data_IF_386285982765
#
_entry.id   IF_386285982765
#
_cell.length_a   1.000
_cell.length_b   1.000
_cell.length_c   1.000
_cell.angle_alpha   90.00
_cell.angle_beta   90.00
_cell.angle_gamma   90.00
#
_symmetry.space_group_name_H-M   'P 1'
#
loop_
_entity.id
_entity.type
_entity.pdbx_description
1 polymer ?
#
# COMPACT_ATOMS: atom_id res chain seq x y z
N UNK A 1 -13.24 -11.03 -24.32
CA UNK A 1 -12.89 -10.79 -22.67
C UNK A 1 -12.95 -8.67 -23.15
N UNK A 2 -13.21 -8.39 -22.70
CA UNK A 2 -13.17 -6.67 -22.64
C UNK A 2 -11.72 -6.49 -22.27
N UNK A 3 -10.45 -5.90 -22.65
CA UNK A 3 -9.27 -5.78 -22.32
C UNK A 3 -9.73 -4.96 -20.75
N UNK A 4 -8.60 -4.36 -20.43
CA UNK A 4 -8.35 -3.71 -18.65
C UNK A 4 -8.29 -2.43 -19.85
N UNK A 5 -9.14 -1.44 -19.05
CA UNK A 5 -9.37 -0.33 -19.44
C UNK A 5 -7.99 0.77 -19.26
N UNK A 6 -8.10 1.76 -19.91
CA UNK A 6 -7.33 3.09 -19.52
C UNK A 6 -7.54 3.75 -18.00
N UNK A 7 -6.29 4.04 -17.86
CA UNK A 7 -6.34 4.66 -16.43
C UNK A 7 -4.49 4.55 -15.89
N UNK A 8 -4.98 4.69 -14.70
CA UNK A 8 -3.24 4.84 -14.28
C UNK A 8 -3.52 4.13 -12.79
N UNK A 9 -2.42 3.78 -12.19
CA UNK A 9 -2.05 3.08 -10.82
C UNK A 9 -1.54 4.21 -9.63
N UNK A 10 -2.23 4.34 -8.98
CA UNK A 10 -1.23 5.24 -7.35
C UNK A 10 -1.14 4.82 -6.30
N UNK A 11 0.46 4.70 -6.26
CA UNK A 11 1.14 3.89 -4.87
C UNK A 11 1.67 5.02 -3.67
N UNK A 12 0.89 5.20 -2.51
CA UNK A 12 1.51 6.16 -1.80
C UNK A 12 2.59 5.75 -1.24
N UNK A 13 4.07 6.59 -0.42
CA UNK A 13 4.74 6.42 0.24
C UNK A 13 6.05 5.75 -0.48
N UNK A 14 6.13 6.11 -1.53
CA UNK A 14 6.69 5.18 -2.69
C UNK A 14 8.02 5.64 -3.16
N UNK A 15 8.73 6.33 -2.23
CA UNK A 15 9.64 6.94 -2.88
C UNK A 15 10.99 5.67 -2.54
N UNK A 16 10.93 4.69 -1.30
CA UNK A 16 11.93 3.74 -1.16
C UNK A 16 10.88 2.77 -1.15
N UNK A 17 11.67 1.33 -0.54
CA UNK A 17 11.08 0.46 0.51
C UNK A 17 10.30 -0.72 -0.57
N UNK A 18 8.95 -0.68 0.33
CA UNK A 18 7.95 -1.53 -0.90
C UNK A 18 6.95 -1.11 -1.58
N UNK A 19 7.12 0.45 -1.16
CA UNK A 19 6.40 1.24 -1.93
C UNK A 19 6.92 1.14 -3.53
N UNK A 20 8.37 1.88 -3.41
CA UNK A 20 9.10 1.61 -4.73
C UNK A 20 9.10 0.57 -5.56
N UNK A 21 8.91 -0.74 -4.71
CA UNK A 21 9.20 -2.08 -5.68
C UNK A 21 8.34 -2.10 -6.38
N UNK A 22 6.43 -1.76 -5.26
CA UNK A 22 5.23 -1.95 -5.92
C UNK A 22 5.01 -1.01 -6.95
N UNK A 23 5.46 0.24 -6.93
CA UNK A 23 5.86 1.36 -8.24
C UNK A 23 6.20 0.83 -9.30
N UNK A 24 7.40 0.20 -9.23
CA UNK A 24 8.06 -0.71 -10.40
C UNK A 24 7.43 -1.58 -11.04
N UNK A 25 6.80 -2.22 -9.86
CA UNK A 25 6.02 -4.07 -10.32
C UNK A 25 4.92 -3.48 -11.47
N UNK A 26 3.79 -2.49 -10.76
CA UNK A 26 3.22 -1.99 -11.51
C UNK A 26 3.26 -1.42 -13.08
N UNK A 27 4.78 -0.61 -13.01
CA UNK A 27 5.21 0.05 -14.20
C UNK A 27 5.36 -1.48 -15.58
N UNK A 28 5.54 -2.08 -15.14
CA UNK A 28 6.02 -3.41 -15.76
C UNK A 28 5.07 -4.17 -15.97
N UNK A 29 3.56 -3.88 -15.70
CA UNK A 29 2.52 -4.15 -15.96
C UNK A 29 1.89 -3.42 -17.07
N UNK A 30 2.35 -2.17 -17.25
CA UNK A 30 1.86 -1.40 -18.15
C UNK A 30 1.13 -0.24 -17.73
N UNK A 31 1.05 -0.26 -16.06
CA UNK A 31 0.58 1.16 -15.57
C UNK A 31 1.06 1.96 -15.74
N UNK A 32 0.89 3.51 -16.11
CA UNK A 32 1.08 5.00 -15.78
C UNK A 32 1.03 4.77 -14.01
N UNK A 33 2.36 4.97 -13.83
CA UNK A 33 2.01 5.22 -11.82
C UNK A 33 2.79 6.34 -11.44
N UNK A 34 1.88 7.10 -10.48
CA UNK A 34 1.88 8.33 -9.91
C UNK A 34 2.61 7.44 -8.20
N UNK A 35 4.09 7.94 -8.63
CA UNK A 35 4.79 8.00 -7.11
C UNK A 35 4.66 9.12 -6.12
N UNK A 36 3.82 8.43 -4.95
CA UNK A 36 3.55 9.44 -3.69
C UNK A 36 4.56 9.36 -3.25
N UNK A 37 4.99 11.23 -2.70
CA UNK A 37 6.04 11.07 -1.71
C UNK A 37 5.62 12.43 -0.74
N UNK A 38 6.58 12.03 0.76
CA UNK A 38 5.99 13.00 1.55
C UNK A 38 6.85 14.09 1.59
N UNK A 39 8.76 13.66 1.89
CA UNK A 39 9.47 14.72 1.90
C UNK A 39 10.65 14.42 1.11
N UNK A 40 10.80 12.96 0.40
CA UNK A 40 11.96 12.08 -0.04
C UNK A 40 11.93 12.34 -1.58
N UNK A 41 11.97 13.90 -1.86
CA UNK A 41 11.93 13.89 -3.42
C UNK A 41 12.98 13.36 -4.67
N UNK A 42 13.84 12.97 -4.14
CA UNK A 42 15.20 12.39 -4.73
C UNK A 42 14.91 10.59 -4.71
N UNK A 43 14.63 10.40 -3.55
CA UNK A 43 13.88 8.65 -3.93
C UNK A 43 12.27 8.95 -4.80
N UNK A 44 11.73 9.70 -4.64
CA UNK A 44 10.47 9.59 -5.32
C UNK A 44 11.28 9.80 -6.78
N UNK A 45 12.20 10.45 -7.34
CA UNK A 45 12.48 11.09 -8.58
C UNK A 45 13.37 10.26 -9.38
N UNK A 46 14.09 9.36 -8.47
CA UNK A 46 14.76 8.21 -8.76
C UNK A 46 14.15 6.79 -9.12
N UNK A 47 13.13 6.45 -8.47
CA UNK A 47 11.91 5.15 -8.70
C UNK A 47 11.37 6.09 -10.09
N UNK A 48 11.04 7.41 -10.69
CA UNK A 48 10.50 7.51 -11.62
C UNK A 48 11.23 7.25 -13.01
N UNK A 49 12.55 7.85 -12.66
CA UNK A 49 13.73 7.41 -13.79
C UNK A 49 14.04 5.99 -13.92
N UNK A 50 14.06 4.97 -12.71
CA UNK A 50 14.48 3.39 -13.64
C UNK A 50 12.91 3.27 -14.38
N UNK A 51 11.38 3.86 -13.72
CA UNK A 51 10.61 3.03 -14.58
C UNK A 51 10.38 3.53 -15.77
N UNK A 52 11.09 4.48 -16.09
CA UNK A 52 11.38 5.56 -17.46
C UNK A 52 12.22 4.57 -18.25
N UNK A 53 13.36 4.79 -17.45
CA UNK A 53 14.44 4.17 -18.44
C UNK A 53 14.10 2.27 -18.64
N UNK A 54 12.74 1.88 -17.78
CA UNK A 54 12.66 0.53 -18.48
C UNK A 54 11.54 0.69 -19.05
N UNK A 55 11.16 1.59 -19.77
CA UNK A 55 10.17 2.19 -21.09
C UNK A 55 8.59 2.09 -19.87
N UNK A 56 8.66 2.40 -18.99
CA UNK A 56 7.21 2.42 -18.22
C UNK A 56 6.89 4.14 -18.14
N UNK A 57 5.81 4.08 -17.87
CA UNK A 57 5.31 5.88 -17.45
C UNK A 57 5.11 6.11 -15.85
N UNK A 58 5.55 7.31 -15.51
CA UNK A 58 5.43 7.73 -14.26
C UNK A 58 5.54 8.73 -13.81
N UNK A 59 4.91 9.38 -13.01
CA UNK A 59 5.38 11.06 -12.10
C UNK A 59 5.37 10.63 -11.03
N UNK A 60 6.77 11.49 -10.24
CA UNK A 60 6.06 11.81 -8.58
C UNK A 60 5.05 12.70 -8.31
N UNK A 61 4.87 12.71 -7.23
CA UNK A 61 3.49 13.42 -6.58
C UNK A 61 3.78 13.69 -5.06
N UNK A 62 4.29 15.03 -5.05
CA UNK A 62 4.35 15.35 -3.36
C UNK A 62 2.89 15.62 -3.02
N UNK A 63 2.96 14.82 -1.47
CA UNK A 63 1.67 15.18 -0.91
C UNK A 63 1.59 14.61 0.17
N UNK A 64 1.30 14.90 1.87
CA UNK A 64 0.77 14.07 2.89
C UNK A 64 -0.24 13.52 2.89
N UNK A 65 0.02 12.45 3.01
CA UNK A 65 -1.61 11.36 2.91
C UNK A 65 -2.19 11.78 4.09
N UNK A 66 -1.45 11.62 4.88
CA UNK A 66 -2.67 12.44 6.33
C UNK A 66 -3.40 13.65 6.19
N UNK A 67 -2.89 14.88 5.63
CA UNK A 67 -3.56 15.88 5.05
C UNK A 67 -5.08 15.47 4.30
N UNK A 68 -6.43 15.83 4.80
CA UNK A 68 -6.99 15.90 4.20
C UNK A 68 -7.39 16.13 2.72
N UNK A 69 -6.77 17.05 2.20
CA UNK A 69 -7.03 17.49 1.03
C UNK A 69 -5.83 17.45 0.04
N UNK A 70 -5.21 16.64 0.28
CA UNK A 70 -3.87 16.07 -0.59
C UNK A 70 -4.64 14.86 -1.42
N UNK A 71 -5.36 13.87 -0.76
CA UNK A 71 -6.05 12.85 -1.66
C UNK A 71 -6.98 13.64 -3.06
N UNK A 72 -7.77 14.48 -3.25
CA UNK A 72 -8.16 15.34 -3.83
C UNK A 72 -7.20 15.68 -5.26
N UNK A 73 -5.61 16.14 -4.78
CA UNK A 73 -4.97 17.03 -5.31
C UNK A 73 -4.09 15.77 -5.77
N UNK A 74 -4.08 14.77 -5.40
CA UNK A 74 -2.89 13.42 -6.05
C UNK A 74 -3.71 12.94 -6.95
N UNK A 75 -5.01 12.78 -6.95
CA UNK A 75 -5.93 11.79 -8.36
C UNK A 75 -6.57 12.80 -9.13
N UNK A 76 -6.45 14.59 -8.63
CA UNK A 76 -5.94 15.40 -10.22
C UNK A 76 -5.03 15.55 -10.92
N UNK A 77 -4.16 15.73 -10.35
CA UNK A 77 -2.50 15.75 -10.86
C UNK A 77 -2.57 14.38 -11.63
N UNK A 78 -2.69 13.48 -11.08
CA UNK A 78 -2.61 12.04 -11.89
C UNK A 78 -3.30 11.75 -13.00
N UNK A 79 -5.02 11.96 -12.84
CA UNK A 79 -5.97 11.50 -13.82
C UNK A 79 -5.94 12.80 -14.92
N UNK A 80 -5.47 13.92 -14.80
CA UNK A 80 -4.74 15.01 -15.83
C UNK A 80 -3.94 13.93 -16.44
N UNK A 81 -2.59 13.93 -16.45
CA UNK A 81 -1.88 13.11 -17.09
C UNK A 81 -1.81 11.80 -17.65
N UNK A 82 -2.54 10.74 -16.99
CA UNK A 82 -2.78 9.16 -17.37
C UNK A 82 -3.89 8.76 -16.99
N UNK A 83 -4.86 9.46 -16.89
CA UNK A 83 -6.52 9.36 -16.78
C UNK A 83 -6.57 8.73 -15.58
N UNK A 84 -8.12 7.87 -15.57
CA UNK A 84 -8.66 7.42 -13.92
C UNK A 84 -7.66 6.70 -13.38
N UNK A 85 -7.44 7.06 -12.33
CA UNK A 85 -6.92 5.85 -11.27
C UNK A 85 -7.68 4.85 -11.12
N UNK A 86 -7.26 3.60 -11.36
CA UNK A 86 -7.51 2.38 -11.24
C UNK A 86 -7.19 1.41 -10.67
N UNK A 87 -6.20 1.94 -10.84
CA UNK A 87 -5.65 0.91 -8.86
C UNK A 87 -4.76 1.84 -7.88
N UNK A 88 -5.07 1.65 -7.24
CA UNK A 88 -4.31 1.92 -5.20
C UNK A 88 -3.55 1.19 -4.68
N UNK A 89 -2.91 2.01 -4.09
CA UNK A 89 -2.17 0.81 -3.29
C UNK A 89 -1.65 1.99 -2.30
N UNK A 90 -2.44 1.68 -1.12
CA UNK A 90 -2.23 2.43 0.00
C UNK A 90 -1.29 2.24 1.17
N UNK A 91 0.04 2.14 0.64
CA UNK A 91 0.92 1.58 1.25
C UNK A 91 1.69 2.82 2.31
N UNK A 92 1.55 3.89 2.46
CA UNK A 92 2.10 5.15 3.13
C UNK A 92 1.93 4.33 4.61
N UNK A 93 2.73 4.88 5.62
CA UNK A 93 3.01 4.21 7.17
C UNK A 93 3.85 5.20 8.11
N UNK A 94 3.68 5.14 8.73
CA UNK A 94 4.71 5.80 9.98
C UNK A 94 4.66 4.86 11.13
N UNK A 95 5.36 4.83 11.77
CA UNK A 95 4.95 3.97 13.24
C UNK A 95 5.57 4.98 14.80
N UNK A 96 5.30 4.66 15.40
CA UNK A 96 5.56 5.53 16.79
C UNK A 96 5.41 4.44 18.31
N UNK A 97 6.76 3.71 18.19
CA UNK A 97 6.51 2.72 18.88
C UNK A 97 6.48 3.12 20.50
N UNK A 98 6.57 2.50 21.49
CA UNK A 98 5.82 2.79 22.30
C UNK A 98 5.38 1.69 23.45
N UNK A 99 5.24 1.66 24.83
CA UNK A 99 4.51 0.72 25.68
C UNK A 99 3.18 1.41 25.66
N UNK A 100 1.98 0.90 25.89
CA UNK A 100 0.91 1.93 26.03
C UNK A 100 0.41 2.73 26.87
N UNK A 101 1.04 2.90 28.44
CA UNK A 101 1.11 4.10 29.30
C UNK A 101 2.11 4.74 28.57
N UNK A 102 2.77 4.85 27.40
CA UNK A 102 3.86 5.61 27.28
C UNK A 102 3.33 6.38 25.69
N UNK A 103 2.54 6.04 25.20
CA UNK A 103 2.33 6.35 23.73
C UNK A 103 0.96 7.75 24.45
N UNK A 104 1.77 8.98 23.60
CA UNK A 104 0.50 9.99 24.09
C UNK A 104 -0.34 9.95 22.79
N UNK A 105 -1.32 11.13 22.95
CA UNK A 105 -2.34 11.57 22.19
C UNK A 105 -1.78 11.65 20.42
N UNK A 106 -1.01 12.52 20.64
CA UNK A 106 -0.63 12.93 19.33
C UNK A 106 0.31 11.77 18.43
N UNK A 107 1.12 10.86 19.44
CA UNK A 107 1.49 9.82 18.51
C UNK A 107 0.20 8.61 17.97
N UNK A 108 -0.82 8.82 19.02
CA UNK A 108 -1.61 7.57 18.35
C UNK A 108 -1.74 8.06 17.77
N UNK A 109 -2.96 9.67 17.36
CA UNK A 109 -3.18 10.31 16.33
C UNK A 109 -3.02 10.16 14.96
N UNK A 110 -1.27 10.33 15.16
CA UNK A 110 -0.21 10.39 13.86
C UNK A 110 -0.26 9.11 13.28
N UNK A 111 -0.35 7.81 13.89
CA UNK A 111 -0.21 6.75 13.43
C UNK A 111 -1.96 6.36 12.92
N UNK A 112 -2.77 6.76 13.50
CA UNK A 112 -4.27 6.32 13.24
C UNK A 112 -4.51 7.04 12.11
N UNK A 113 -4.22 8.55 11.90
CA UNK A 113 -4.64 9.30 10.62
C UNK A 113 -3.85 8.64 9.56
N UNK A 114 -2.27 8.14 9.59
CA UNK A 114 -1.64 8.18 8.55
C UNK A 114 -2.02 7.32 7.80
N UNK A 115 -1.65 5.94 8.92
CA UNK A 115 -2.50 3.84 8.19
C UNK A 115 -3.74 3.92 8.19
N UNK A 116 -4.16 4.80 8.44
CA UNK A 116 -5.80 4.44 8.59
C UNK A 116 -6.70 5.36 7.71
N UNK A 117 -6.87 6.49 8.23
CA UNK A 117 -7.50 7.54 7.96
C UNK A 117 -7.24 8.25 6.61
N UNK A 118 -6.27 8.30 6.17
CA UNK A 118 -5.50 8.64 5.05
C UNK A 118 -6.06 7.43 3.93
N UNK A 119 -5.76 5.91 4.42
CA UNK A 119 -6.19 4.87 2.73
C UNK A 119 -7.92 5.01 3.05
N UNK A 120 -8.45 5.33 3.94
CA UNK A 120 -10.26 5.30 4.28
C UNK A 120 -10.59 6.90 2.88
N UNK A 121 -9.67 7.67 3.07
CA UNK A 121 -10.29 8.82 2.16
C UNK A 121 -9.78 8.58 0.81
N UNK A 122 -8.01 8.03 0.46
CA UNK A 122 -7.77 7.96 -0.51
C UNK A 122 -8.73 6.14 -1.70
N UNK A 123 -9.00 5.51 -0.61
CA UNK A 123 -10.02 4.63 -1.15
C UNK A 123 -11.44 5.28 -1.60
N UNK A 124 -11.48 5.86 -0.65
CA UNK A 124 -13.20 6.89 -1.44
C UNK A 124 -13.34 7.74 -2.29
N UNK A 125 -11.88 8.23 -2.67
CA UNK A 125 -12.16 9.31 -3.84
C UNK A 125 -11.75 7.99 -4.99
N UNK A 126 -10.72 7.19 -4.91
CA UNK A 126 -10.82 5.99 -6.04
C UNK A 126 -11.79 5.41 -6.38
N UNK A 127 -12.75 5.17 -5.54
CA UNK A 127 -13.48 4.24 -5.99
C UNK A 127 -14.65 4.63 -7.13
N UNK A 128 -15.02 6.54 -6.70
CA UNK A 128 -15.91 7.00 -7.72
C UNK A 128 -15.73 6.81 -9.45
N UNK A 129 -14.12 7.07 -9.92
CA UNK A 129 -13.86 6.24 -11.34
C UNK A 129 -14.06 4.80 -11.60
N UNK A 130 -13.71 4.27 -10.20
CA UNK A 130 -13.67 2.88 -10.27
C UNK A 130 -14.91 2.33 -10.51
N UNK A 131 -15.81 2.61 -9.76
CA UNK A 131 -16.89 2.16 -9.69
C UNK A 131 -17.76 2.72 -11.32
N UNK A 132 -17.60 3.49 -11.88
CA UNK A 132 -18.33 4.12 -13.18
C UNK A 132 -17.65 3.15 -14.09
N UNK A 133 -16.52 3.02 -14.44
CA UNK A 133 -15.34 2.42 -15.24
C UNK A 133 -15.79 0.87 -14.84
N UNK A 134 -16.62 0.50 -13.94
CA UNK A 134 -16.66 -1.24 -13.60
C UNK A 134 -15.07 -1.83 -13.59
N UNK A 135 -14.35 -1.34 -13.09
CA UNK A 135 -13.20 -1.72 -13.09
C UNK A 135 -12.42 -0.89 -11.53
N UNK A 136 -11.76 -1.80 -11.10
CA UNK A 136 -10.76 -1.10 -9.89
C UNK A 136 -9.96 -2.36 -8.85
N UNK A 137 -8.93 -1.69 -8.63
CA UNK A 137 -8.37 -2.61 -7.57
C UNK A 137 -7.60 -1.57 -6.76
N UNK A 138 -8.00 -1.77 -5.44
CA UNK A 138 -7.36 -1.22 -4.14
C UNK A 138 -6.44 -2.21 -3.45
N UNK A 139 -4.93 -2.11 -3.07
CA UNK A 139 -4.48 -3.30 -2.15
C UNK A 139 -3.85 -2.05 -1.02
N UNK A 140 -4.51 -2.82 0.00
CA UNK A 140 -3.99 -2.23 1.39
C UNK A 140 -2.59 -2.49 1.97
N UNK A 141 -1.30 -2.25 1.81
CA UNK A 141 -0.33 -2.85 2.71
C UNK A 141 -0.54 -2.46 4.41
N UNK A 142 -0.88 -3.49 5.30
CA UNK A 142 -1.29 -4.33 6.13
C UNK A 142 0.23 -4.29 6.66
N UNK A 143 0.43 -4.94 8.09
CA UNK A 143 1.12 -6.10 8.61
C UNK A 143 0.50 -6.96 8.95
N UNK A 144 1.86 -8.08 9.03
CA UNK A 144 1.38 -9.63 10.45
C UNK A 144 0.70 -8.85 12.04
N UNK A 145 1.48 -7.52 12.25
CA UNK A 145 0.94 -6.68 13.28
C UNK A 145 -0.27 -6.18 13.60
N UNK A 146 -1.21 -6.81 13.73
CA UNK A 146 -2.71 -6.12 13.91
C UNK A 146 -3.33 -6.73 12.66
N UNK A 147 -2.95 -7.55 12.14
CA UNK A 147 -3.83 -8.49 11.19
C UNK A 147 -3.62 -9.79 11.74
N UNK A 148 -2.88 -10.32 12.15
CA UNK A 148 -2.50 -11.56 12.66
C UNK A 148 -2.24 -11.49 13.75
N UNK A 149 -1.12 -10.71 14.84
CA UNK A 149 -0.36 -10.78 16.18
C UNK A 149 -0.53 -9.12 16.82
N UNK A 150 -0.61 -9.59 17.89
CA UNK A 150 0.05 -8.39 18.61
C UNK A 150 2.15 -8.40 18.49
N UNK A 151 2.05 -6.73 18.93
CA UNK A 151 3.47 -6.58 19.46
C UNK A 151 3.80 -5.36 20.56
N UNK A 152 4.33 -6.06 21.16
CA UNK A 152 4.44 -5.03 22.32
C UNK A 152 4.87 -4.04 22.31
N UNK A 153 4.22 -2.52 22.51
CA UNK A 153 5.04 -1.13 22.19
C UNK A 153 4.58 -0.92 20.76
N UNK A 154 3.21 -1.43 20.33
CA UNK A 154 2.39 -1.27 19.13
C UNK A 154 1.23 -1.10 18.63
N UNK A 155 0.86 -0.65 20.27
CA UNK A 155 -0.88 -0.63 20.38
C UNK A 155 -1.12 0.20 19.21
N UNK A 156 -0.57 1.16 18.95
CA UNK A 156 -1.31 2.55 18.18
C UNK A 156 -1.02 1.89 16.41
N UNK A 157 -0.16 1.11 16.29
CA UNK A 157 0.08 0.52 15.02
C UNK A 157 -0.87 -0.59 14.65
N UNK A 158 -0.76 -1.43 15.50
CA UNK A 158 -1.59 -2.57 15.74
C UNK A 158 -2.97 -2.06 15.27
N UNK A 159 -3.54 -1.60 16.13
CA UNK A 159 -5.12 -0.59 16.19
C UNK A 159 -5.42 -0.42 14.53
N UNK A 160 -3.70 0.46 14.29
CA UNK A 160 -4.35 1.02 12.82
C UNK A 160 -4.25 -0.22 11.40
N UNK A 161 -3.16 -0.89 11.70
CA UNK A 161 -3.00 -2.30 10.83
C UNK A 161 -4.33 -3.12 11.02
N UNK A 162 -4.91 -3.42 12.07
CA UNK A 162 -6.12 -4.46 12.10
C UNK A 162 -7.47 -3.38 11.94
N UNK A 163 -7.42 -2.17 11.60
CA UNK A 163 -8.67 -1.60 11.16
C UNK A 163 -8.49 -1.62 9.55
N UNK A 164 -7.51 -1.40 9.15
CA UNK A 164 -6.90 -1.43 7.61
C UNK A 164 -7.87 -2.73 7.11
N UNK A 165 -7.26 -3.67 7.71
CA UNK A 165 -7.74 -5.40 6.96
C UNK A 165 -9.28 -5.12 7.23
N UNK A 166 -9.87 -4.27 8.39
CA UNK A 166 -11.07 -4.87 8.96
C UNK A 166 -11.81 -3.96 7.39
N UNK A 167 -11.73 -2.58 7.45
CA UNK A 167 -12.06 -2.09 6.47
C UNK A 167 -11.75 -2.18 4.82
N UNK A 168 -10.77 -3.11 4.51
CA UNK A 168 -10.72 -3.56 3.47
C UNK A 168 -11.67 -4.65 3.23
N UNK A 169 -12.35 -5.72 4.10
CA UNK A 169 -13.04 -6.51 4.17
C UNK A 169 -14.75 -5.60 3.69
N UNK A 170 -15.06 -4.91 4.55
CA UNK A 170 -16.13 -3.81 4.23
C UNK A 170 -16.61 -3.41 3.29
N UNK A 171 -15.44 -2.45 2.69
CA UNK A 171 -15.36 -2.06 1.54
C UNK A 171 -15.16 -3.06 0.27
N UNK A 172 -14.77 -4.09 0.39
CA UNK A 172 -14.69 -4.86 -1.00
C UNK A 172 -15.90 -5.78 -0.66
N UNK A 173 -16.95 -6.24 0.07
CA UNK A 173 -18.19 -6.54 -0.02
C UNK A 173 -19.11 -5.45 -0.78
N UNK A 174 -19.16 -3.94 -0.54
CA UNK A 174 -19.96 -2.90 -0.95
C UNK A 174 -19.73 -3.10 -2.25
N UNK A 175 -18.52 -2.97 -3.26
CA UNK A 175 -17.75 -2.95 -4.27
C UNK A 175 -17.77 -4.08 -5.20
N UNK A 176 -18.30 -5.40 -4.94
CA UNK A 176 -17.30 -6.44 -5.29
C UNK A 176 -19.09 -6.45 -6.70
N UNK A 177 -20.07 -6.01 -6.79
CA UNK A 177 -20.74 -5.67 -7.89
C UNK A 177 -20.77 -4.34 -9.03
N UNK A 178 -19.68 -4.16 -8.59
CA UNK A 178 -19.09 -3.05 -10.11
C UNK A 178 -17.94 -3.61 -10.22
N UNK A 179 -17.49 -4.52 -10.01
CA UNK A 179 -16.11 -5.30 -10.90
C UNK A 179 -15.10 -4.56 -10.19
N UNK A 180 -14.60 -4.27 -8.86
CA UNK A 180 -13.77 -3.77 -8.03
C UNK A 180 -13.55 -4.51 -7.28
N UNK A 181 -11.89 -4.55 -6.60
CA UNK A 181 -11.59 -5.77 -5.71
C UNK A 181 -11.00 -4.82 -4.45
N UNK A 182 -10.95 -5.54 -3.73
CA UNK A 182 -10.14 -4.28 -2.21
C UNK A 182 -9.30 -5.22 -1.55
N UNK A 183 -8.60 -5.73 -1.75
CA UNK A 183 -7.28 -6.36 -0.44
C UNK A 183 -6.14 -5.73 0.56
N UNK A 184 -6.07 -6.60 1.06
CA UNK A 184 -4.39 -6.52 1.55
C UNK A 184 -3.55 -7.07 1.96
N UNK A 185 -2.33 -6.64 1.78
CA UNK A 185 -1.10 -7.61 1.78
C UNK A 185 -0.57 -7.26 3.59
N UNK A 186 0.26 -8.25 4.32
CA UNK A 186 0.28 -8.16 5.59
C UNK A 186 2.05 -8.80 5.50
N UNK A 187 2.58 -7.86 4.78
CA UNK A 187 4.14 -8.59 5.51
C UNK A 187 4.36 -8.71 7.01
N UNK A 188 5.53 -9.41 6.58
CA UNK A 188 5.98 -9.92 8.19
C UNK A 188 7.16 -8.96 8.28
N UNK A 189 8.54 -9.64 8.57
CA UNK A 189 9.79 -9.05 8.52
C UNK A 189 10.41 -9.21 7.33
N UNK A 190 10.99 -7.66 6.56
CA UNK A 190 10.56 -7.52 5.31
C UNK A 190 12.07 -6.99 4.88
N UNK A 191 13.34 -6.52 4.48
CA UNK A 191 14.54 -6.02 4.43
C UNK A 191 14.05 -4.67 3.86
N UNK A 192 14.27 -3.34 4.39
CA UNK A 192 14.03 -2.14 3.96
C UNK A 192 14.75 -1.22 5.53
N UNK A 193 14.92 -0.01 4.94
CA UNK A 193 15.49 1.16 6.31
C UNK A 193 15.13 1.02 7.78
N UNK A 194 13.77 0.54 7.44
CA UNK A 194 12.87 0.55 8.56
C UNK A 194 13.15 -0.87 9.46
N UNK A 195 13.63 -1.58 8.62
CA UNK A 195 14.14 -3.02 9.49
C UNK A 195 15.70 -3.22 9.25
N UNK A 196 16.05 -2.37 9.03
CA UNK A 196 17.71 -2.43 9.43
C UNK A 196 18.74 -2.27 10.70
N UNK A 197 19.36 -2.94 10.96
CA UNK A 197 20.00 -2.94 12.27
C UNK A 197 18.85 -4.29 13.27
N UNK A 198 17.54 -4.69 12.94
CA UNK A 198 17.33 -5.63 13.47
C UNK A 198 18.07 -7.17 13.50
N UNK A 199 18.37 -7.63 14.60
CA UNK A 199 19.29 -8.41 15.13
C UNK A 199 19.10 -9.86 14.07
N UNK A 200 19.68 -10.57 13.95
CA UNK A 200 19.80 -11.86 13.85
C UNK A 200 18.82 -12.52 14.33
N UNK A 201 18.77 -12.66 15.92
CA UNK A 201 18.17 -13.28 16.22
C UNK A 201 16.47 -13.18 16.33
N UNK A 202 15.91 -12.26 15.32
CA UNK A 202 14.64 -12.08 14.80
C UNK A 202 14.17 -13.19 13.86
N UNK A 203 15.18 -13.22 12.74
CA UNK A 203 15.36 -14.32 11.94
C UNK A 203 15.01 -15.91 12.26
N UNK A 204 15.76 -15.99 13.51
CA UNK A 204 15.49 -17.51 13.76
C UNK A 204 14.16 -18.10 14.26
N UNK A 205 13.05 -16.84 14.53
CA UNK A 205 11.75 -17.22 14.14
C UNK A 205 10.95 -17.30 13.27
N UNK A 206 11.31 -16.86 12.20
CA UNK A 206 11.09 -16.97 10.98
C UNK A 206 11.22 -18.54 9.96
N UNK A 207 10.36 -19.07 9.98
CA UNK A 207 10.35 -20.45 9.59
C UNK A 207 11.43 -20.41 8.26
N UNK A 208 10.88 -19.27 7.02
CA UNK A 208 12.16 -19.59 5.96
C UNK A 208 13.50 -19.36 6.47
N UNK A 209 14.10 -18.47 7.40
CA UNK A 209 15.51 -18.59 7.86
C UNK A 209 16.53 -17.07 7.31
N UNK A 210 14.95 -16.15 6.61
CA UNK A 210 15.45 -15.15 5.97
C UNK A 210 14.17 -13.85 6.15
N UNK A 211 14.65 -12.84 6.06
CA UNK A 211 13.88 -11.67 6.11
C UNK A 211 13.29 -11.88 3.81
N UNK A 212 12.13 -11.66 3.85
CA UNK A 212 11.31 -11.17 2.76
C UNK A 212 12.47 -9.86 2.30
N UNK A 213 12.00 -10.09 0.71
CA UNK A 213 12.55 -8.39 -0.35
C UNK A 213 11.54 -7.41 0.12
N UNK A 214 11.58 -6.56 -0.78
CA UNK A 214 10.45 -5.17 -1.09
C UNK A 214 9.63 -6.27 -2.81
N UNK A 215 10.52 -6.66 -3.20
CA UNK A 215 10.15 -7.39 -4.09
C UNK A 215 8.99 -7.97 -4.33
N UNK A 216 9.11 -9.60 -3.22
CA UNK A 216 8.80 -10.47 -3.38
C UNK A 216 7.36 -9.77 -2.66
N UNK A 217 7.46 -8.42 -1.41
CA UNK A 217 5.79 -8.08 -1.35
C UNK A 217 5.02 -7.45 -3.08
N UNK A 218 6.18 -6.62 -3.60
CA UNK A 218 5.78 -6.11 -4.44
C UNK A 218 5.04 -7.31 -5.59
N UNK A 219 5.16 -8.87 -5.69
CA UNK A 219 4.73 -9.25 -6.64
C UNK A 219 3.40 -9.66 -5.99
N UNK A 220 2.96 -9.92 -4.51
CA UNK A 220 2.09 -9.92 -4.34
C UNK A 220 0.97 -9.18 -4.62
N UNK A 221 0.95 -7.57 -4.60
CA UNK A 221 0.85 -6.58 -4.86
C UNK A 221 0.23 -6.41 -6.83
N UNK A 222 1.05 -7.16 -7.05
CA UNK A 222 1.32 -7.06 -8.72
C UNK A 222 -0.26 -7.76 -9.55
N UNK A 223 -0.04 -9.65 -8.54
CA UNK A 223 -0.81 -10.35 -9.03
C UNK A 223 -2.48 -9.83 -8.24
N UNK A 224 -2.71 -9.16 -7.29
CA UNK A 224 -4.25 -8.34 -6.65
C UNK A 224 -4.22 -7.43 -7.32
N UNK A 225 -3.23 -6.60 -8.53
CA UNK A 225 -3.49 -5.56 -9.22
C UNK A 225 -4.15 -6.19 -10.57
N UNK A 226 -3.94 -7.25 -10.82
CA UNK A 226 -3.88 -7.99 -12.09
C UNK A 226 -5.30 -8.63 -12.72
N UNK A 227 -5.42 -8.69 -13.54
CA UNK A 227 -7.22 -9.24 -14.09
C UNK A 227 -7.20 -10.97 -13.69
N UNK A 228 -6.08 -11.39 -13.47
CA UNK A 228 -5.84 -12.96 -12.83
C UNK A 228 -6.46 -13.01 -11.40
N UNK A 229 -6.81 -11.48 -10.83
CA UNK A 229 -7.23 -11.64 -9.33
C UNK A 229 -8.20 -11.48 -9.34
N UNK A 230 -9.32 -11.07 -10.70
CA UNK A 230 -10.75 -10.76 -10.43
C UNK A 230 -11.62 -10.88 -9.82
N UNK A 231 -11.70 -12.48 -9.08
CA UNK A 231 -12.26 -13.26 -8.52
C UNK A 231 -11.60 -12.68 -7.03
N UNK A 232 -10.68 -12.43 -6.58
CA UNK A 232 -9.90 -12.68 -5.06
C UNK A 232 -10.26 -11.41 -4.56
N UNK A 233 -11.21 -10.77 -3.72
CA UNK A 233 -11.72 -9.67 -3.28
C UNK A 233 -12.00 -9.79 -1.02
N UNK A 234 -11.66 -9.13 -0.62
CA UNK A 234 -11.40 -9.05 1.10
C UNK A 234 -10.86 -9.85 1.58
N UNK A 235 -9.21 -10.26 0.69
CA UNK A 235 -8.41 -10.98 1.37
C UNK A 235 -7.59 -10.15 2.03
N UNK A 236 -6.55 -10.89 3.21
CA UNK A 236 -5.48 -10.46 3.42
C UNK A 236 -4.70 -11.63 3.64
N UNK A 237 -3.37 -10.92 2.50
CA UNK A 237 -2.65 -12.25 1.96
C UNK A 237 -1.59 -11.85 2.91
N UNK A 238 -1.04 -12.83 3.74
CA UNK A 238 0.14 -13.10 4.82
C UNK A 238 1.72 -12.83 3.60
N UNK A 239 2.83 -11.91 3.63
CA UNK A 239 4.11 -12.62 3.06
C UNK A 239 4.99 -12.01 4.09
N UNK A 240 5.23 -13.33 5.30
CA UNK A 240 6.38 -13.10 6.30
C UNK A 240 6.77 -14.82 6.64
N UNK A 241 6.82 -15.24 5.34
CA UNK A 241 7.85 -16.44 5.17
C UNK A 241 7.85 -17.67 6.53
N UNK A 242 6.56 -17.74 6.84
CA UNK A 242 6.02 -19.06 7.72
C UNK A 242 5.41 -18.36 8.98
N UNK A 243 5.90 -17.06 9.56
CA UNK A 243 5.97 -16.47 10.71
C UNK A 243 5.13 -16.67 11.49
N UNK A 244 4.05 -16.73 10.96
CA UNK A 244 2.73 -16.61 11.77
C UNK A 244 2.07 -17.99 11.40
N UNK A 245 2.51 -18.65 10.37
CA UNK A 245 1.87 -20.24 10.41
C UNK A 245 1.36 -21.04 11.44
#
# INVERSE_FOLDING_TARGET
MNGRPDGSALVTGASRGIGAAIAKALAREGWPVGVNYRTDEDGANGVVEEITKAGGRATALQGDVADPDTADALFSALEEEFGPVLVLVNNAGVRADGLAPMIDNDDWDRVVNTNLSAAFRLTRRALRPMIRSRYGRVVNIASIVGAVRGNAGQANYAASKAGLVAMTRTVAAEVARRGVTVNAVAPGLIETDMTEGLGENLLEHVPARRAGTPDEVAECVRFLASDGAGYVTGVCLTVDGGLTA
#
